data_IF_499312161221
#
_entry.id   IF_499312161221
#
_cell.length_a   1.000
_cell.length_b   1.000
_cell.length_c   1.000
_cell.angle_alpha   90.00
_cell.angle_beta   90.00
_cell.angle_gamma   90.00
#
_symmetry.space_group_name_H-M   'P 1'
#
loop_
_entity.id
_entity.type
_entity.pdbx_description
1 polymer ?
#
# COMPACT_ATOMS: atom_id res chain seq x y z
N UNK A 1 11.63 11.46 21.95
CA UNK A 1 10.01 10.64 22.76
C UNK A 1 9.00 11.20 22.01
N UNK A 2 8.37 10.66 20.96
CA UNK A 2 7.52 10.85 20.56
C UNK A 2 6.11 10.44 21.27
N UNK A 3 5.28 11.38 21.98
CA UNK A 3 4.05 11.30 22.78
C UNK A 3 3.00 10.42 22.04
N UNK A 4 2.25 9.45 22.13
CA UNK A 4 1.50 8.77 21.53
C UNK A 4 -0.39 9.15 21.47
N UNK A 5 -0.12 9.55 22.46
CA UNK A 5 -1.63 9.97 23.18
C UNK A 5 -2.28 11.43 21.92
N UNK A 6 -1.04 11.66 21.31
CA UNK A 6 -2.09 13.24 20.00
C UNK A 6 -2.64 12.52 18.67
N UNK A 7 -2.72 11.08 18.49
CA UNK A 7 -3.00 11.01 17.46
C UNK A 7 -3.84 9.83 17.32
N UNK A 8 -4.93 9.27 18.64
CA UNK A 8 -6.17 9.16 18.61
C UNK A 8 -7.23 9.60 17.65
N UNK A 9 -7.46 8.68 16.83
CA UNK A 9 -8.68 9.34 15.31
C UNK A 9 -10.06 9.31 16.61
N UNK A 10 -11.04 9.73 16.84
CA UNK A 10 -11.89 9.70 17.75
C UNK A 10 -12.88 9.02 16.87
N UNK A 11 -13.16 7.86 17.20
CA UNK A 11 -14.37 6.34 16.90
C UNK A 11 -15.68 7.55 17.25
N UNK A 12 -15.92 8.40 16.20
CA UNK A 12 -17.73 8.33 15.90
C UNK A 12 -18.35 7.00 15.44
N UNK A 13 -18.80 6.19 16.56
CA UNK A 13 -19.76 5.60 16.32
C UNK A 13 -20.83 5.95 15.61
N UNK A 14 -21.32 5.91 13.77
CA UNK A 14 -23.01 5.81 13.76
C UNK A 14 -23.53 4.89 13.18
N UNK A 15 -24.06 4.15 13.73
CA UNK A 15 -25.16 3.33 13.17
C UNK A 15 -26.36 4.44 12.44
N UNK A 16 -26.95 3.72 11.42
CA UNK A 16 -28.09 3.06 11.68
C UNK A 16 -28.94 2.99 9.92
N UNK A 17 -29.24 1.38 9.93
CA UNK A 17 -30.68 1.61 9.04
C UNK A 17 -30.27 0.95 7.41
N UNK A 18 -30.50 -0.25 6.89
CA UNK A 18 -31.28 -1.59 7.33
C UNK A 18 -31.41 -2.70 6.61
N UNK A 19 -32.37 -3.54 7.23
CA UNK A 19 -32.21 -4.76 6.83
C UNK A 19 -31.23 -6.01 6.31
N UNK A 20 -32.56 -6.91 6.98
CA UNK A 20 -32.72 -8.33 6.91
C UNK A 20 -31.42 -9.03 7.20
N UNK A 21 -31.92 -10.02 8.26
CA UNK A 21 -31.03 -11.01 8.56
C UNK A 21 -30.68 -12.51 7.51
N UNK A 22 -29.89 -12.89 7.74
CA UNK A 22 -29.18 -14.12 7.07
C UNK A 22 -28.43 -14.51 7.53
N UNK A 23 -28.60 -15.67 8.20
CA UNK A 23 -27.64 -16.66 9.17
C UNK A 23 -26.57 -17.14 8.28
N UNK A 24 -25.48 -16.58 8.32
CA UNK A 24 -24.67 -17.09 7.52
C UNK A 24 -23.22 -17.99 8.66
N UNK A 25 -23.48 -19.32 8.60
CA UNK A 25 -22.17 -20.01 8.97
C UNK A 25 -20.68 -19.40 8.93
N UNK A 26 -20.26 -18.65 9.91
CA UNK A 26 -18.69 -19.17 10.23
C UNK A 26 -17.74 -20.13 9.68
N UNK A 27 -17.64 -20.02 8.04
CA UNK A 27 -16.75 -20.89 7.18
C UNK A 27 -15.03 -19.96 7.64
N UNK A 28 -14.77 -21.04 8.90
CA UNK A 28 -13.33 -21.07 8.81
C UNK A 28 -12.56 -21.36 7.50
N UNK A 29 -12.16 -20.08 6.99
CA UNK A 29 -11.24 -19.67 5.85
C UNK A 29 -10.01 -20.50 6.02
N UNK A 30 -9.69 -21.88 5.68
CA UNK A 30 -8.36 -22.17 5.73
C UNK A 30 -7.07 -21.68 5.61
N UNK A 31 -6.64 -21.67 6.78
CA UNK A 31 -5.10 -21.30 6.31
C UNK A 31 -4.57 -21.82 5.58
N UNK A 32 -4.45 -21.13 4.41
CA UNK A 32 -3.06 -21.39 2.82
C UNK A 32 -2.09 -21.93 3.60
N UNK A 33 -1.16 -23.12 3.44
CA UNK A 33 -0.65 -23.22 4.63
C UNK A 33 0.98 -23.17 3.23
N UNK A 34 1.42 -22.49 4.41
CA UNK A 34 2.89 -21.74 4.33
C UNK A 34 3.29 -23.49 4.37
N UNK A 35 4.09 -24.05 3.37
CA UNK A 35 5.01 -24.91 3.34
C UNK A 35 6.39 -24.49 3.79
N UNK A 36 6.58 -24.78 5.21
CA UNK A 36 7.86 -25.11 5.89
C UNK A 36 8.48 -26.22 5.67
N UNK A 37 8.76 -26.76 4.63
CA UNK A 37 9.92 -27.60 4.53
C UNK A 37 11.16 -27.13 5.31
N UNK A 38 11.20 -27.79 6.42
CA UNK A 38 12.46 -27.67 7.47
C UNK A 38 13.96 -28.06 6.97
N UNK A 39 14.11 -27.78 6.02
CA UNK A 39 15.43 -27.99 5.34
C UNK A 39 16.40 -27.37 6.72
N UNK A 40 16.73 -28.91 7.43
CA UNK A 40 17.90 -29.14 8.21
C UNK A 40 18.97 -29.21 7.52
N UNK A 41 20.20 -28.32 7.76
CA UNK A 41 21.27 -27.98 7.10
C UNK A 41 21.87 -26.38 7.54
N UNK A 42 22.80 -26.48 7.29
CA UNK A 42 24.15 -25.38 8.76
C UNK A 42 24.02 -24.16 7.68
N UNK A 43 23.05 -23.54 7.02
CA UNK A 43 23.05 -22.41 6.00
C UNK A 43 21.80 -22.19 6.03
N UNK A 44 21.32 -21.18 7.66
CA UNK A 44 20.42 -20.28 7.69
C UNK A 44 21.04 -19.41 7.18
N UNK A 45 20.73 -19.09 5.25
CA UNK A 45 20.75 -17.70 4.92
C UNK A 45 19.31 -17.17 4.83
N UNK A 46 19.73 -15.95 5.88
CA UNK A 46 19.05 -14.81 6.08
C UNK A 46 19.16 -13.96 4.95
N UNK A 47 17.87 -14.85 4.37
CA UNK A 47 17.34 -14.17 3.14
C UNK A 47 16.89 -12.51 3.06
N UNK A 48 17.18 -11.45 2.43
CA UNK A 48 16.60 -10.24 3.01
C UNK A 48 15.11 -10.52 2.50
N UNK A 49 14.28 -9.82 3.18
CA UNK A 49 13.18 -9.72 2.80
C UNK A 49 12.45 -9.48 1.30
N UNK A 50 11.40 -10.41 0.63
CA UNK A 50 11.34 -10.19 0.08
C UNK A 50 10.01 -8.46 0.24
N UNK A 51 10.60 -7.55 -1.06
CA UNK A 51 9.74 -6.55 -1.28
C UNK A 51 8.32 -6.63 -1.06
N UNK A 52 7.53 -7.43 -1.80
CA UNK A 52 6.18 -7.96 -1.67
C UNK A 52 5.96 -8.13 -0.37
N UNK A 53 6.98 -8.78 0.51
CA UNK A 53 6.63 -9.18 1.79
C UNK A 53 6.47 -8.10 2.65
N UNK A 54 7.58 -7.01 2.34
CA UNK A 54 7.68 -5.60 3.09
C UNK A 54 6.20 -4.75 2.77
N UNK A 55 5.88 -4.94 1.60
CA UNK A 55 4.77 -4.52 1.29
C UNK A 55 3.62 -4.65 1.72
N UNK A 56 3.48 -6.45 1.92
CA UNK A 56 2.22 -6.97 2.31
C UNK A 56 1.92 -6.38 4.11
N UNK A 57 3.11 -6.03 4.83
CA UNK A 57 3.62 -6.14 5.93
C UNK A 57 2.93 -4.80 6.70
N UNK A 58 3.19 -3.69 5.40
CA UNK A 58 3.28 -2.44 5.17
C UNK A 58 1.19 -2.05 5.21
N UNK A 59 0.79 -2.95 3.87
CA UNK A 59 -0.50 -2.84 4.12
C UNK A 59 -1.48 -3.32 4.81
N UNK A 60 -0.89 -3.87 5.85
CA UNK A 60 -1.99 -4.45 7.28
C UNK A 60 -2.18 -3.09 7.74
N UNK A 61 -1.73 -1.77 7.98
CA UNK A 61 -2.08 -0.99 8.88
C UNK A 61 -2.66 0.16 8.13
N UNK A 62 -3.94 0.23 8.81
CA UNK A 62 -5.11 1.37 8.00
C UNK A 62 -4.42 2.60 7.50
N UNK A 63 -4.48 3.25 6.92
CA UNK A 63 -4.21 4.69 6.57
C UNK A 63 -5.43 5.58 7.49
N UNK A 64 -4.88 6.44 8.10
CA UNK A 64 -5.84 7.26 8.87
C UNK A 64 -6.53 8.35 8.30
N UNK A 65 -7.40 8.14 8.34
CA UNK A 65 -8.24 9.37 7.54
C UNK A 65 -8.29 10.40 8.22
N UNK A 66 -8.43 11.63 7.22
CA UNK A 66 -8.12 13.18 7.80
C UNK A 66 -9.58 13.80 7.48
N UNK A 67 -10.33 14.66 8.32
CA UNK A 67 -10.41 15.73 7.77
C UNK A 67 -10.29 17.24 7.95
N UNK A 68 -10.92 17.84 7.05
CA UNK A 68 -10.51 19.19 6.95
C UNK A 68 -9.78 20.08 7.90
N UNK A 69 -10.33 19.92 8.74
CA UNK A 69 -9.95 20.44 10.44
C UNK A 69 -8.13 19.55 10.70
N UNK A 70 -8.32 18.37 10.48
CA UNK A 70 -6.98 17.61 11.11
C UNK A 70 -5.81 17.90 10.09
N UNK A 71 -6.49 18.19 8.84
CA UNK A 71 -5.03 18.61 7.87
C UNK A 71 -4.62 20.42 8.27
N UNK A 72 -5.78 21.42 9.13
CA UNK A 72 -5.39 22.39 8.83
C UNK A 72 -4.46 22.21 10.25
N UNK A 73 -4.90 21.30 11.48
CA UNK A 73 -4.12 21.63 12.59
C UNK A 73 -2.50 20.73 12.09
N UNK A 74 -2.39 19.95 11.05
CA UNK A 74 -1.03 19.94 10.73
C UNK A 74 -0.16 21.26 10.56
N UNK A 75 -0.71 22.06 10.60
CA UNK A 75 0.08 23.46 10.52
C UNK A 75 0.46 23.59 11.82
N UNK A 76 0.39 23.02 12.62
CA UNK A 76 1.27 23.78 14.27
C UNK A 76 2.34 22.49 13.94
N UNK A 77 2.32 21.69 13.47
CA UNK A 77 3.63 20.90 13.58
C UNK A 77 4.80 21.65 12.49
N UNK A 78 6.16 21.69 13.30
CA UNK A 78 7.21 21.78 12.35
C UNK A 78 7.39 21.24 10.56
N UNK A 79 8.15 22.24 9.98
CA UNK A 79 8.71 21.28 8.49
C UNK A 79 8.76 19.72 8.71
N UNK A 80 9.75 19.83 9.25
CA UNK A 80 10.21 18.15 9.49
C UNK A 80 9.23 17.43 9.90
N UNK A 81 8.32 17.38 10.95
CA UNK A 81 7.65 16.30 11.39
C UNK A 81 6.22 16.60 10.06
N UNK A 82 5.90 17.66 9.94
CA UNK A 82 5.01 17.55 8.65
C UNK A 82 5.42 16.51 7.59
N UNK A 83 7.40 16.09 7.41
CA UNK A 83 7.68 16.03 6.33
C UNK A 83 7.58 14.26 6.63
N UNK A 84 8.22 13.72 8.28
CA UNK A 84 8.25 12.32 8.26
C UNK A 84 6.44 11.92 8.15
N UNK A 85 5.95 12.82 8.87
CA UNK A 85 4.00 12.75 8.65
C UNK A 85 3.69 12.19 7.08
N UNK A 86 4.36 12.97 6.45
CA UNK A 86 4.01 12.80 4.88
C UNK A 86 4.95 11.42 4.12
N UNK A 87 5.90 11.10 4.72
CA UNK A 87 6.81 10.00 3.71
C UNK A 87 5.99 8.79 4.79
N UNK A 88 5.62 8.92 6.40
CA UNK A 88 5.34 7.86 6.68
C UNK A 88 3.57 7.23 6.05
N UNK A 89 2.71 8.47 5.87
CA UNK A 89 1.64 7.88 5.18
C UNK A 89 1.37 7.72 3.84
N UNK A 90 2.77 8.42 2.82
CA UNK A 90 2.67 8.37 1.68
C UNK A 90 3.08 6.58 1.47
N UNK A 91 3.98 6.72 1.94
CA UNK A 91 4.86 4.63 2.29
C UNK A 91 3.43 3.67 2.21
N UNK A 92 2.90 4.07 3.65
CA UNK A 92 1.75 3.45 3.99
C UNK A 92 0.49 3.02 2.96
N UNK A 93 -0.08 4.00 1.64
CA UNK A 93 -1.06 4.63 0.99
C UNK A 93 0.11 3.80 -0.45
N UNK A 94 0.78 3.74 -0.88
CA UNK A 94 2.04 3.43 -2.02
C UNK A 94 1.58 1.41 -1.78
N UNK A 95 1.58 1.20 -0.60
CA UNK A 95 1.98 -0.25 -0.31
C UNK A 95 0.63 -0.57 -0.31
N UNK A 96 -0.65 0.02 0.17
CA UNK A 96 -1.65 -0.60 0.29
C UNK A 96 -2.42 -0.61 -1.20
N UNK A 97 -2.19 0.47 -2.32
CA UNK A 97 -2.72 0.38 -3.54
C UNK A 97 -1.71 -0.74 -4.13
N UNK A 98 -0.33 -0.37 -3.91
CA UNK A 98 0.58 -1.65 -4.94
C UNK A 98 -0.11 -3.22 -4.58
N UNK A 99 -0.29 -3.50 -2.86
CA UNK A 99 -0.74 -4.52 -2.40
C UNK A 99 -2.07 -4.96 -2.89
N UNK A 100 -3.33 -4.04 -2.57
CA UNK A 100 -4.54 -4.57 -3.20
C UNK A 100 -4.50 -4.91 -4.89
N UNK A 101 -3.85 -3.96 -5.53
CA UNK A 101 -3.46 -4.05 -7.46
C UNK A 101 -2.99 -5.43 -7.50
N UNK A 102 -2.37 -5.85 -7.00
CA UNK A 102 -1.48 -6.92 -6.84
C UNK A 102 -2.24 -8.50 -6.46
N UNK A 103 -3.27 -8.07 -5.60
CA UNK A 103 -4.49 -9.21 -5.12
C UNK A 103 -5.52 -9.16 -5.74
N UNK A 104 -5.53 -8.40 -7.23
CA UNK A 104 -7.25 -8.99 -7.78
C UNK A 104 -6.93 -10.37 -8.50
N UNK A 105 -8.11 -10.83 -8.18
CA UNK A 105 -8.74 -12.46 -8.75
C UNK A 105 -7.75 -12.27 -10.15
N UNK A 106 -7.66 -13.97 -10.57
CA UNK A 106 -7.98 -14.17 -12.14
C UNK A 106 -6.50 -13.59 -13.28
N UNK A 107 -5.19 -13.27 -12.33
CA UNK A 107 -4.27 -12.65 -13.33
C UNK A 107 -4.53 -11.30 -13.62
N UNK A 108 -5.72 -10.31 -12.99
CA UNK A 108 -5.90 -9.06 -13.58
C UNK A 108 -4.64 -8.05 -13.33
N UNK A 109 -3.47 -8.34 -12.10
CA UNK A 109 -2.68 -7.68 -12.31
C UNK A 109 -1.35 -7.76 -13.13
N UNK A 110 -1.80 -9.12 -13.70
CA UNK A 110 -0.45 -9.40 -14.54
C UNK A 110 -1.17 -9.08 -16.32
N UNK A 111 -2.22 -8.19 -16.10
CA UNK A 111 -2.04 -7.53 -17.95
C UNK A 111 -1.41 -6.37 -18.03
N UNK A 112 -0.52 -6.26 -19.11
CA UNK A 112 0.11 -5.38 -19.29
C UNK A 112 0.32 -3.99 -18.22
N UNK A 113 -0.66 -3.40 -18.54
CA UNK A 113 -1.05 -1.84 -18.44
C UNK A 113 -0.86 -1.85 -16.61
N UNK A 114 -2.19 -2.93 -16.38
CA UNK A 114 -1.86 -3.11 -14.55
C UNK A 114 -0.79 -3.42 -14.31
N UNK A 115 -0.09 -4.02 -14.59
CA UNK A 115 1.16 -4.22 -14.13
C UNK A 115 2.11 -3.48 -14.27
N UNK A 116 2.21 -2.71 -14.95
CA UNK A 116 2.94 -0.98 -15.21
C UNK A 116 2.70 -0.32 -13.66
N UNK A 117 1.72 -0.12 -13.49
CA UNK A 117 1.06 0.34 -12.79
C UNK A 117 1.15 -0.30 -10.73
N UNK A 118 1.39 -1.68 -10.93
CA UNK A 118 2.09 -2.48 -10.11
C UNK A 118 3.63 -2.25 -9.90
N UNK A 119 4.06 -2.23 -11.14
CA UNK A 119 5.51 -2.00 -10.74
C UNK A 119 5.94 -0.45 -10.49
N UNK A 120 5.13 0.59 -11.09
CA UNK A 120 5.34 2.18 -10.15
C UNK A 120 4.98 1.75 -9.19
N UNK A 121 3.84 1.29 -8.26
CA UNK A 121 4.01 1.21 -6.69
C UNK A 121 5.11 0.79 -6.05
N UNK A 122 5.32 -0.45 -6.76
CA UNK A 122 6.52 -0.86 -5.82
C UNK A 122 7.96 -0.53 -5.83
N UNK A 123 8.75 0.38 -7.06
CA UNK A 123 9.74 1.32 -6.85
C UNK A 123 9.03 2.32 -6.27
N UNK A 124 8.20 3.56 -5.98
CA UNK A 124 7.68 4.11 -5.30
C UNK A 124 8.16 4.12 -3.34
N UNK A 125 7.65 2.43 -2.97
CA UNK A 125 7.52 2.08 -1.85
C UNK A 125 9.47 1.56 -1.79
N UNK A 126 9.71 1.08 -2.49
CA UNK A 126 11.37 1.46 -2.24
C UNK A 126 12.25 2.56 -2.50
N UNK A 127 11.40 4.06 -2.63
CA UNK A 127 11.99 5.24 -2.99
C UNK A 127 11.57 5.61 -1.46
N UNK A 128 10.47 5.37 -1.44
CA UNK A 128 10.73 6.08 0.10
C UNK A 128 11.21 5.23 1.25
N UNK A 129 10.96 3.73 0.93
CA UNK A 129 12.18 3.32 1.80
C UNK A 129 13.47 3.19 2.21
N UNK A 130 14.32 3.39 0.92
CA UNK A 130 15.82 3.77 0.35
C UNK A 130 15.63 5.38 1.57
N UNK A 131 14.87 6.31 1.25
CA UNK A 131 14.93 7.67 1.43
C UNK A 131 15.16 7.74 2.92
N UNK A 132 14.47 7.43 3.90
CA UNK A 132 14.07 6.59 5.05
C UNK A 132 15.05 5.92 6.05
N UNK A 133 15.45 5.22 5.76
CA UNK A 133 16.36 4.44 5.59
C UNK A 133 18.04 5.51 5.98
N UNK A 134 18.24 6.06 4.40
CA UNK A 134 19.03 7.03 4.64
C UNK A 134 19.26 8.33 5.81
N UNK A 135 18.21 8.94 5.75
CA UNK A 135 17.31 9.89 6.95
C UNK A 135 17.47 9.89 8.61
N UNK A 136 17.68 7.99 8.66
CA UNK A 136 16.81 7.70 9.98
C UNK A 136 15.45 8.77 10.46
N UNK A 137 16.40 9.13 12.09
CA UNK A 137 14.98 9.77 12.75
C UNK A 137 15.53 11.40 12.32
N UNK A 138 16.12 12.04 11.72
CA UNK A 138 16.58 12.94 11.45
C UNK A 138 15.88 13.41 9.89
N UNK A 139 14.49 12.99 9.30
CA UNK A 139 13.87 12.86 8.18
C UNK A 139 13.33 14.66 8.44
N UNK A 140 14.29 15.28 7.50
CA UNK A 140 14.11 16.54 7.18
C UNK A 140 13.49 17.23 5.98
N UNK A 141 13.29 18.38 5.62
CA UNK A 141 12.89 18.85 4.08
C UNK A 141 14.01 18.86 3.08
N UNK A 142 14.23 18.41 2.56
CA UNK A 142 15.82 18.50 1.48
C UNK A 142 14.82 18.22 0.01
N UNK A 143 16.49 18.73 -0.69
CA UNK A 143 16.06 18.49 -2.31
C UNK A 143 16.46 16.61 -2.68
N UNK A 144 16.05 16.27 -1.80
CA UNK A 144 16.48 14.00 -2.22
C UNK A 144 14.82 14.43 -1.91
N UNK A 145 14.07 14.59 -0.88
CA UNK A 145 12.91 14.10 -0.80
C UNK A 145 11.71 14.92 -1.77
N UNK A 146 11.93 16.45 -2.00
CA UNK A 146 11.59 17.12 -3.41
C UNK A 146 11.63 16.37 -4.40
N UNK A 147 13.13 15.48 -4.48
CA UNK A 147 13.10 14.57 -5.84
C UNK A 147 12.39 13.56 -5.86
N UNK A 148 12.10 12.39 -4.55
CA UNK A 148 11.08 11.39 -4.48
C UNK A 148 10.30 11.59 -4.39
N UNK A 149 9.30 12.69 -3.95
CA UNK A 149 7.90 13.51 -4.14
C UNK A 149 7.69 13.48 -5.47
N UNK A 150 8.40 13.92 -6.27
CA UNK A 150 7.88 14.27 -7.30
C UNK A 150 8.24 13.18 -9.08
N UNK A 151 9.24 12.39 -8.64
CA UNK A 151 9.24 11.21 -8.87
C UNK A 151 7.82 10.60 -8.90
N UNK A 152 7.72 10.14 -7.69
CA UNK A 152 6.17 9.63 -7.44
C UNK A 152 5.12 10.17 -8.27
N UNK A 153 5.02 11.58 -7.88
CA UNK A 153 3.53 12.22 -8.77
C UNK A 153 3.83 12.43 -10.62
N UNK A 154 5.37 12.32 -11.06
CA UNK A 154 5.58 12.30 -12.29
C UNK A 154 5.02 10.29 -12.62
N UNK A 155 5.29 9.67 -12.11
CA UNK A 155 4.70 8.02 -12.66
C UNK A 155 3.67 8.09 -12.41
N UNK A 156 2.98 8.60 -11.79
CA UNK A 156 1.46 8.77 -11.30
C UNK A 156 0.90 9.20 -12.34
N UNK A 157 1.38 10.06 -12.77
CA UNK A 157 0.12 11.14 -13.84
C UNK A 157 -0.62 10.26 -14.98
N UNK A 158 0.00 8.79 -15.39
CA UNK A 158 -0.70 8.00 -16.22
C UNK A 158 -1.63 6.73 -15.59
N UNK A 159 -1.91 6.92 -14.41
CA UNK A 159 -2.26 5.93 -13.55
C UNK A 159 -3.62 5.59 -13.81
N UNK A 160 -4.28 6.31 -13.88
CA UNK A 160 -5.83 6.18 -14.50
C UNK A 160 -6.35 5.56 -15.67
N UNK A 161 -5.49 6.39 -16.45
CA UNK A 161 -5.66 5.74 -17.88
C UNK A 161 -4.94 4.48 -17.98
N UNK A 162 -3.66 3.50 -17.83
CA UNK A 162 -3.20 2.70 -17.66
C UNK A 162 -3.96 1.51 -16.88
N UNK A 163 -4.76 2.14 -15.66
CA UNK A 163 -5.70 0.91 -15.23
C UNK A 163 -7.06 0.71 -15.83
N UNK A 164 -7.55 1.81 -16.72
CA UNK A 164 -8.62 1.66 -17.55
C UNK A 164 -8.22 1.00 -19.06
N UNK A 165 -7.14 0.90 -19.21
CA UNK A 165 -6.74 -0.05 -20.57
C UNK A 165 -6.72 -1.11 -19.91
N UNK A 166 -5.82 -1.49 -18.44
CA UNK A 166 -5.76 -2.57 -18.01
C UNK A 166 -6.89 -3.87 -17.84
N UNK A 167 -7.97 -2.97 -17.65
CA UNK A 167 -9.49 -3.43 -17.93
C UNK A 167 -9.92 -4.30 -19.04
N UNK A 168 -9.55 -3.58 -20.21
CA UNK A 168 -10.43 -3.64 -21.61
C UNK A 168 -8.70 -5.02 -22.16
N UNK A 169 -7.40 -4.91 -21.90
CA UNK A 169 -7.10 -6.22 -22.03
C UNK A 169 -7.94 -6.98 -21.17
N UNK A 170 -7.79 -6.93 -20.10
CA UNK A 170 -8.34 -8.36 -19.13
C UNK A 170 -9.71 -8.84 -19.81
N UNK A 171 -11.17 -7.54 -19.97
CA UNK A 171 -11.71 -8.12 -20.70
C UNK A 171 -11.82 -8.79 -22.01
N UNK A 172 -10.63 -8.45 -23.26
CA UNK A 172 -10.16 -8.94 -24.28
C UNK A 172 -9.68 -10.46 -24.05
N UNK A 173 -8.74 -10.49 -22.85
CA UNK A 173 -7.71 -11.85 -22.37
C UNK A 173 -8.85 -13.07 -22.11
N UNK A 174 -10.21 -12.82 -21.40
CA UNK A 174 -11.67 -13.74 -20.94
C UNK A 174 -12.10 -13.82 -22.20
N UNK A 175 -12.47 -12.78 -23.15
CA UNK A 175 -13.18 -13.40 -24.04
C UNK A 175 -12.62 -14.64 -25.40
N UNK A 176 -11.13 -14.34 -25.13
CA UNK A 176 -10.46 -15.42 -26.30
C UNK A 176 -9.95 -16.32 -25.22
N UNK A 177 -10.50 -16.50 -24.22
CA UNK A 177 -10.83 -17.91 -23.33
C UNK A 177 -12.17 -18.87 -23.54
N UNK A 178 -13.09 -18.07 -23.65
CA UNK A 178 -14.34 -18.58 -23.71
C UNK A 178 -14.98 -19.16 -24.90
N UNK A 179 -14.10 -17.91 -26.38
CA UNK A 179 -14.23 -18.21 -27.47
C UNK A 179 -13.73 -18.90 -28.60
N UNK A 180 -12.45 -19.90 -27.76
CA UNK A 180 -11.78 -21.00 -28.14
C UNK A 180 -12.15 -22.41 -27.38
#
# INVERSE_FOLDING_TARGET
>A
MLNPTLLQPTLEVAATRTSSAAAATVVSRSSIASGTQQATGPYCVISKPCVLGLIAKEAQVPLPRYTLESLLALQQFSRNERTAHLLHNLKQGVAICGYELQCYPFGFASQPSVKHVVDNYLQDFQDISELQESMGDNIVWSPEVKAVMSGIFTRHKGTMIDIARGVLEFQESLRSQYDA
#
